data_IF_030171880242
#
_entry.id   IF_030171880242
#
_cell.length_a   1.000
_cell.length_b   1.000
_cell.length_c   1.000
_cell.angle_alpha   90.00
_cell.angle_beta   90.00
_cell.angle_gamma   90.00
#
_symmetry.space_group_name_H-M   'P 1'
#
loop_
_entity.id
_entity.type
_entity.pdbx_description
1 polymer ?
#
# COMPACT_ATOMS: atom_id res chain seq x y z
N UNK A 1 -35.71 34.63 -21.92
CA UNK A 1 -35.37 35.72 -21.64
C UNK A 1 -36.76 36.24 -20.38
N UNK A 2 -36.57 37.04 -19.76
CA UNK A 2 -37.50 37.48 -18.74
C UNK A 2 -38.28 38.30 -19.18
N UNK A 3 -38.62 38.53 -20.01
CA UNK A 3 -39.95 39.47 -20.64
C UNK A 3 -41.49 38.86 -20.82
N UNK A 4 -41.89 39.49 -20.04
CA UNK A 4 -43.47 38.87 -20.15
C UNK A 4 -43.94 37.81 -18.46
N UNK A 5 -42.58 37.03 -18.26
CA UNK A 5 -42.84 35.95 -16.96
C UNK A 5 -42.97 36.60 -15.69
N UNK A 6 -42.89 38.55 -15.41
CA UNK A 6 -43.43 38.69 -14.06
C UNK A 6 -41.78 38.23 -13.23
N UNK A 7 -41.03 37.43 -13.58
CA UNK A 7 -39.67 37.42 -12.29
C UNK A 7 -38.99 37.49 -12.67
N UNK A 8 -37.50 37.95 -12.06
CA UNK A 8 -36.06 38.15 -12.41
C UNK A 8 -35.37 36.87 -13.32
N UNK A 9 -35.90 36.39 -13.60
CA UNK A 9 -35.10 35.23 -14.78
C UNK A 9 -33.90 34.18 -13.97
N UNK A 10 -34.49 34.26 -12.75
CA UNK A 10 -32.97 33.53 -12.05
C UNK A 10 -33.64 32.17 -11.99
N UNK A 11 -32.84 31.09 -12.75
CA UNK A 11 -32.66 29.36 -12.86
C UNK A 11 -32.34 29.21 -12.11
N UNK A 12 -32.57 28.15 -10.69
CA UNK A 12 -31.56 27.44 -10.26
C UNK A 12 -31.49 25.81 -10.64
N UNK A 13 -30.41 25.60 -10.30
CA UNK A 13 -30.57 23.84 -10.67
C UNK A 13 -31.63 23.03 -9.75
N UNK A 14 -32.19 21.96 -10.26
CA UNK A 14 -32.44 21.13 -9.44
C UNK A 14 -31.93 19.73 -9.04
N UNK A 15 -32.09 19.86 -7.74
CA UNK A 15 -31.37 18.95 -6.50
C UNK A 15 -31.34 17.57 -6.77
N UNK A 16 -33.12 17.56 -6.96
CA UNK A 16 -34.02 16.34 -6.82
C UNK A 16 -33.98 15.06 -7.90
N UNK A 17 -33.02 16.37 -9.07
CA UNK A 17 -32.79 15.28 -9.95
C UNK A 17 -31.61 14.49 -10.39
N UNK A 18 -31.93 13.28 -9.90
CA UNK A 18 -30.89 12.29 -9.92
C UNK A 18 -30.16 12.04 -11.26
N UNK A 19 -29.03 12.57 -11.58
CA UNK A 19 -28.49 12.75 -12.70
C UNK A 19 -28.05 11.36 -12.90
N UNK A 20 -28.24 10.72 -14.07
CA UNK A 20 -27.71 9.09 -13.85
C UNK A 20 -26.25 9.15 -13.84
N UNK A 21 -25.88 8.09 -13.47
CA UNK A 21 -24.41 7.64 -13.14
C UNK A 21 -24.29 7.55 -14.68
N UNK A 22 -23.16 8.52 -15.10
CA UNK A 22 -22.05 7.84 -16.32
C UNK A 22 -21.60 5.99 -15.49
N UNK A 23 -22.43 5.45 -16.56
CA UNK A 23 -21.61 3.99 -16.57
C UNK A 23 -20.14 4.32 -17.08
N UNK A 24 -19.67 4.17 -16.18
CA UNK A 24 -18.05 4.29 -16.51
C UNK A 24 -18.12 3.01 -17.36
N UNK A 25 -17.46 3.28 -18.68
CA UNK A 25 -17.66 2.07 -19.75
C UNK A 25 -17.61 0.79 -18.62
N UNK A 26 -18.17 -0.18 -18.32
CA UNK A 26 -18.07 -1.17 -18.22
C UNK A 26 -16.19 -1.62 -19.12
N UNK A 27 -15.43 -1.60 -18.96
CA UNK A 27 -14.43 -2.25 -19.01
C UNK A 27 -14.74 -3.26 -19.95
N UNK A 28 -15.56 -4.01 -20.91
CA UNK A 28 -15.69 -5.10 -21.47
C UNK A 28 -14.64 -5.56 -21.66
N UNK A 29 -14.21 -6.44 -21.16
CA UNK A 29 -13.00 -7.42 -20.57
C UNK A 29 -12.57 -7.83 -22.40
N UNK A 30 -13.80 -7.99 -23.20
CA UNK A 30 -13.50 -8.47 -24.36
C UNK A 30 -13.56 -7.47 -25.80
N UNK A 31 -13.13 -6.12 -25.29
CA UNK A 31 -13.01 -5.41 -26.58
C UNK A 31 -11.90 -5.69 -26.85
N UNK A 32 -11.57 -5.45 -28.04
CA UNK A 32 -10.52 -6.05 -28.95
C UNK A 32 -8.85 -5.11 -28.88
N UNK A 33 -9.33 -3.76 -27.98
CA UNK A 33 -8.58 -2.56 -27.95
C UNK A 33 -7.97 -3.25 -26.31
N UNK A 34 -8.96 -4.10 -25.42
CA UNK A 34 -8.34 -4.43 -24.25
C UNK A 34 -7.25 -5.30 -24.15
N UNK A 35 -6.49 -4.29 -23.99
CA UNK A 35 -4.75 -5.71 -23.67
C UNK A 35 -5.11 -6.47 -22.12
N UNK A 36 -4.06 -7.61 -22.49
CA UNK A 36 -4.33 -8.25 -20.75
C UNK A 36 -3.66 -7.18 -19.44
N UNK A 37 -4.27 -7.39 -18.67
CA UNK A 37 -3.51 -6.74 -17.49
C UNK A 37 -1.92 -7.20 -17.41
N UNK A 38 -1.41 -6.51 -17.43
CA UNK A 38 0.42 -6.48 -17.30
C UNK A 38 0.72 -7.47 -16.17
N UNK A 39 0.59 -8.30 -15.63
CA UNK A 39 1.48 -8.85 -14.76
C UNK A 39 2.95 -8.48 -14.26
N UNK A 40 3.32 -7.71 -13.89
CA UNK A 40 4.21 -7.46 -13.24
C UNK A 40 4.95 -8.08 -12.25
N UNK A 41 6.21 -8.94 -12.58
CA UNK A 41 6.71 -9.85 -11.46
C UNK A 41 7.11 -9.47 -10.23
N UNK A 42 7.46 -9.85 -8.86
CA UNK A 42 8.00 -8.91 -7.96
C UNK A 42 9.16 -8.69 -8.22
N UNK A 43 9.53 -7.33 -7.48
CA UNK A 43 10.92 -7.31 -7.33
C UNK A 43 11.51 -7.69 -5.70
N UNK A 44 12.39 -8.39 -6.18
CA UNK A 44 13.04 -8.97 -4.46
C UNK A 44 13.71 -7.30 -4.14
N UNK A 45 14.59 -6.75 -4.39
CA UNK A 45 15.54 -5.89 -4.20
C UNK A 45 14.52 -4.91 -3.54
N UNK A 46 13.47 -4.09 -3.45
CA UNK A 46 12.22 -3.91 -3.00
C UNK A 46 11.53 -4.42 -2.29
N UNK A 47 11.63 -5.76 -1.75
CA UNK A 47 11.30 -6.54 -0.81
C UNK A 47 12.20 -6.42 0.23
N UNK A 48 13.44 -6.64 -0.13
CA UNK A 48 14.56 -6.02 0.59
C UNK A 48 14.51 -5.20 1.10
N UNK A 49 14.62 -4.14 0.88
CA UNK A 49 14.06 -2.72 1.11
C UNK A 49 13.13 -2.27 1.85
N UNK A 50 12.14 -3.05 1.92
CA UNK A 50 11.30 -2.96 2.91
C UNK A 50 11.29 -3.63 4.18
N UNK A 51 12.02 -4.82 3.94
CA UNK A 51 12.56 -5.34 5.22
C UNK A 51 13.28 -4.69 6.24
N UNK A 52 14.49 -4.35 5.42
CA UNK A 52 15.22 -3.48 5.99
C UNK A 52 14.48 -2.03 6.66
N UNK A 53 13.98 -1.28 6.04
CA UNK A 53 13.23 -0.34 6.26
C UNK A 53 11.80 -0.19 7.55
N UNK A 54 11.51 -1.89 7.89
CA UNK A 54 11.20 -1.93 9.37
C UNK A 54 11.89 -2.02 10.16
N UNK A 55 13.32 -2.83 10.06
CA UNK A 55 14.47 -2.95 11.35
C UNK A 55 14.55 -1.22 11.53
N UNK A 56 15.51 -0.47 10.43
CA UNK A 56 15.34 0.86 10.99
C UNK A 56 14.12 1.71 11.87
N UNK A 57 13.12 1.12 11.20
CA UNK A 57 11.81 2.11 12.00
C UNK A 57 11.66 1.44 13.51
N UNK A 58 11.48 0.35 13.92
CA UNK A 58 12.05 -0.70 15.06
C UNK A 58 13.17 0.51 15.68
N UNK A 59 14.07 0.75 15.24
CA UNK A 59 15.39 1.08 15.44
C UNK A 59 15.16 2.85 16.55
N UNK A 60 14.71 3.40 15.16
CA UNK A 60 13.75 4.51 15.65
C UNK A 60 13.14 4.79 16.88
N UNK A 61 12.00 4.21 16.85
CA UNK A 61 11.04 4.07 17.64
C UNK A 61 11.43 3.67 18.82
N UNK A 62 12.43 2.38 19.45
CA UNK A 62 13.34 2.26 20.69
C UNK A 62 14.51 3.77 20.84
N UNK A 63 15.19 4.59 19.79
CA UNK A 63 15.22 5.43 20.38
C UNK A 63 14.95 6.59 20.94
N UNK A 64 13.45 6.87 20.09
CA UNK A 64 12.60 8.00 20.22
C UNK A 64 12.01 7.68 22.06
N UNK A 65 11.97 6.01 22.12
CA UNK A 65 11.36 6.15 24.00
C UNK A 65 12.54 5.94 24.52
N UNK A 66 14.09 5.94 24.07
CA UNK A 66 14.64 6.34 25.21
C UNK A 66 14.91 7.59 25.96
N UNK A 67 14.96 8.38 24.50
CA UNK A 67 15.52 10.03 24.45
C UNK A 67 14.18 10.60 25.27
N UNK A 68 13.06 9.88 25.18
CA UNK A 68 11.84 10.94 26.13
C UNK A 68 12.00 10.57 27.70
N UNK A 69 12.00 9.04 27.66
CA UNK A 69 12.48 8.99 29.25
C UNK A 69 13.76 9.40 30.21
N UNK A 70 14.51 10.23 29.20
CA UNK A 70 16.04 10.98 29.76
C UNK A 70 16.44 10.51 30.93
N UNK A 71 16.84 9.10 31.03
CA UNK A 71 17.47 8.21 32.08
C UNK A 71 18.99 8.13 31.72
N UNK A 72 19.24 8.17 30.38
CA UNK A 72 20.23 7.20 29.92
C UNK A 72 20.78 8.61 28.83
N UNK A 73 22.24 8.31 29.14
CA UNK A 73 22.93 9.39 28.40
C UNK A 73 23.11 9.08 26.33
N UNK A 74 23.07 9.99 25.37
CA UNK A 74 23.44 9.76 24.09
C UNK A 74 24.19 8.52 23.45
N UNK A 75 25.22 8.41 24.33
CA UNK A 75 26.15 7.33 24.12
C UNK A 75 25.88 6.15 24.57
N UNK A 76 24.71 5.75 25.55
CA UNK A 76 24.32 4.48 25.29
C UNK A 76 23.32 4.13 25.01
N UNK A 77 22.28 5.22 25.27
CA UNK A 77 21.26 5.41 23.48
C UNK A 77 21.84 4.66 22.15
N UNK A 78 22.82 5.16 21.65
CA UNK A 78 23.18 4.64 20.35
C UNK A 78 23.73 3.52 20.51
N UNK A 79 24.28 2.56 21.67
CA UNK A 79 24.81 1.14 21.97
C UNK A 79 23.68 0.40 21.75
N UNK A 80 22.31 0.88 22.90
CA UNK A 80 21.38 -0.25 22.64
C UNK A 80 20.86 -0.09 21.36
N UNK A 81 20.54 1.13 20.60
CA UNK A 81 20.12 0.94 19.38
C UNK A 81 20.97 0.31 18.78
N UNK A 82 22.45 0.41 18.64
CA UNK A 82 22.72 -0.65 17.52
C UNK A 82 22.90 -2.02 17.77
N UNK A 83 22.86 -2.19 19.28
CA UNK A 83 22.49 -3.89 19.91
C UNK A 83 21.00 -4.10 18.85
N UNK A 84 20.07 -3.24 19.32
CA UNK A 84 18.91 -3.94 18.65
C UNK A 84 19.16 -4.25 16.92
N UNK A 85 19.40 -2.83 16.14
CA UNK A 85 19.93 -2.77 14.79
C UNK A 85 20.41 -4.53 14.28
N UNK A 86 21.49 -4.54 15.29
CA UNK A 86 22.33 -6.33 14.73
C UNK A 86 21.24 -7.06 14.93
N UNK A 87 21.00 -7.49 16.09
CA UNK A 87 19.91 -8.35 16.67
C UNK A 87 18.97 -8.55 15.47
N UNK A 88 18.25 -7.55 14.89
CA UNK A 88 17.32 -7.22 14.05
C UNK A 88 17.99 -8.12 12.84
N UNK A 89 18.76 -7.32 11.97
CA UNK A 89 19.51 -7.52 10.81
C UNK A 89 19.84 -9.38 10.37
N UNK A 90 20.10 -9.45 11.61
CA UNK A 90 21.03 -10.93 12.11
C UNK A 90 19.76 -11.82 11.41
N UNK A 91 18.11 -11.49 12.15
CA UNK A 91 16.77 -11.98 11.83
C UNK A 91 16.42 -11.29 10.50
N UNK A 92 16.66 -10.96 9.56
CA UNK A 92 16.23 -9.87 8.65
C UNK A 92 15.32 -11.25 7.70
N UNK A 93 15.06 -12.38 7.40
CA UNK A 93 14.66 -13.37 6.74
C UNK A 93 13.44 -13.51 7.49
N UNK A 94 13.12 -13.16 9.15
CA UNK A 94 11.98 -13.31 9.67
C UNK A 94 11.24 -12.47 9.63
N UNK A 95 11.58 -11.22 9.15
CA UNK A 95 10.65 -10.48 9.37
C UNK A 95 9.75 -10.48 8.22
N UNK A 96 8.62 -10.43 8.97
CA UNK A 96 7.00 -10.34 8.13
C UNK A 96 6.52 -9.37 7.30
N UNK A 97 6.75 -8.76 6.11
CA UNK A 97 5.89 -8.13 5.85
C UNK A 97 4.45 -8.47 5.52
N UNK A 98 3.57 -7.05 6.29
CA UNK A 98 2.35 -7.37 6.30
C UNK A 98 1.09 -7.55 4.60
N UNK A 99 0.63 -8.80 4.47
CA UNK A 99 0.57 -8.69 3.12
C UNK A 99 -1.18 -8.56 3.45
N UNK A 100 -1.84 -8.17 4.57
CA UNK A 100 -3.08 -9.03 4.57
C UNK A 100 -3.70 -7.47 4.70
N UNK A 101 -3.43 -6.35 4.57
CA UNK A 101 -4.36 -5.22 4.85
C UNK A 101 -4.50 -4.87 2.87
N UNK A 102 -5.58 -4.20 2.98
CA UNK A 102 -6.23 -3.63 1.62
C UNK A 102 -5.46 -2.52 1.63
N UNK A 103 -4.49 -2.05 2.21
CA UNK A 103 -4.75 -0.26 2.16
C UNK A 103 -2.88 -0.22 2.01
N UNK A 104 -1.56 -1.92 2.10
CA UNK A 104 -0.90 -1.74 1.81
C UNK A 104 -0.24 -1.07 0.76
N UNK A 105 0.70 -0.20 0.63
CA UNK A 105 1.32 0.55 -0.55
C UNK A 105 2.38 -0.60 -1.21
N UNK A 106 2.60 -1.53 -0.33
CA UNK A 106 3.53 -2.66 -1.40
C UNK A 106 2.97 -3.85 -2.01
N UNK A 107 3.16 -3.31 -3.12
CA UNK A 107 2.42 -4.28 -4.46
C UNK A 107 3.03 -5.16 -4.42
N UNK A 108 4.56 -5.01 -4.46
CA UNK A 108 5.25 -6.50 -4.68
C UNK A 108 5.53 -7.32 -3.67
N UNK A 109 5.02 -6.91 -2.17
CA UNK A 109 5.19 -8.01 -1.80
C UNK A 109 3.53 -8.88 -1.80
N UNK A 110 2.62 -8.23 -2.06
CA UNK A 110 1.59 -8.93 -2.32
C UNK A 110 1.71 -9.80 -3.74
N UNK A 111 2.58 -9.12 -5.04
CA UNK A 111 2.58 -10.35 -6.02
C UNK A 111 3.28 -10.95 -5.63
N UNK A 112 4.90 -11.32 -4.73
CA UNK A 112 5.59 -12.63 -4.17
C UNK A 112 4.21 -13.35 -3.74
N UNK A 113 3.30 -12.87 -2.78
CA UNK A 113 2.53 -13.74 -2.34
C UNK A 113 1.62 -14.66 -3.17
N UNK A 114 1.32 -13.88 -4.31
CA UNK A 114 0.45 -14.18 -5.08
C UNK A 114 1.11 -15.10 -5.95
N UNK A 115 2.46 -15.07 -6.22
CA UNK A 115 3.15 -16.14 -7.13
C UNK A 115 3.42 -17.08 -6.75
N UNK A 116 3.98 -16.90 -5.16
CA UNK A 116 4.06 -18.36 -4.52
C UNK A 116 2.89 -18.95 -4.14
N UNK A 117 1.50 -18.75 -4.08
CA UNK A 117 0.05 -19.44 -4.09
C UNK A 117 -0.19 -19.77 -5.15
N UNK A 118 0.43 -19.23 -6.73
CA UNK A 118 -0.16 -19.57 -7.73
C UNK A 118 0.99 -20.62 -8.47
N UNK A 119 2.07 -20.86 -7.96
CA UNK A 119 3.60 -21.65 -7.78
C UNK A 119 2.78 -23.09 -7.17
N UNK A 120 1.78 -22.88 -5.99
CA UNK A 120 1.34 -24.03 -5.15
C UNK A 120 0.32 -24.41 -5.60
N UNK A 121 -0.68 -23.74 -6.32
CA UNK A 121 -1.89 -24.30 -7.12
C UNK A 121 -1.18 -24.84 -8.31
N UNK A 122 -0.62 -24.66 -9.13
CA UNK A 122 0.08 -25.15 -10.74
C UNK A 122 1.08 -26.70 -10.19
N UNK A 123 1.56 -26.55 -8.63
CA UNK A 123 2.08 -28.29 -8.52
C UNK A 123 1.13 -28.74 -7.66
N UNK A 124 0.26 -28.90 -6.90
CA UNK A 124 -1.39 -29.41 -6.56
C UNK A 124 -1.75 -29.92 -8.36
N UNK A 125 -1.76 -28.77 -9.17
CA UNK A 125 -2.50 -29.45 -10.49
C UNK A 125 -1.52 -30.02 -11.38
N UNK A 126 -0.24 -29.94 -11.20
CA UNK A 126 0.38 -31.11 -11.68
C UNK A 126 0.79 -30.25 -13.25
N UNK A 127 0.82 -29.22 -13.30
CA UNK A 127 1.24 -28.53 -14.39
C UNK A 127 1.94 -27.12 -14.34
#
# INVERSE_FOLDING_TARGET
TARGSGTNGYVQQNKATLRPRQHFKSNDYNSATSQPPIHRQPNKDLIQHEKKRKVEIECLLLRDSLEQDGSLGEDEIDKRVDELRKKLLARLDSVSLDSSSSSSNNSHVVADAKQKLNQQAAQALGI
#
